data_IF_081932512897
#
_entry.id   IF_081932512897
#
_cell.length_a   1.000
_cell.length_b   1.000
_cell.length_c   1.000
_cell.angle_alpha   90.00
_cell.angle_beta   90.00
_cell.angle_gamma   90.00
#
_symmetry.space_group_name_H-M   'P 1'
#
loop_
_entity.id
_entity.type
_entity.pdbx_description
1 polymer ?
#
# COMPACT_ATOMS: atom_id res chain seq x y z
N UNK A 1 -3.12 9.77 -9.28
CA UNK A 1 -3.39 8.60 -8.03
C UNK A 1 -2.62 8.01 -8.36
N UNK A 2 -1.88 6.87 -7.43
CA UNK A 2 -1.27 5.57 -7.55
C UNK A 2 -1.81 4.64 -6.88
N UNK A 3 -1.87 3.92 -7.19
CA UNK A 3 -2.01 2.70 -6.85
C UNK A 3 -0.67 1.62 -5.93
N UNK A 4 -0.90 1.53 -4.94
CA UNK A 4 0.53 0.43 -4.40
C UNK A 4 0.13 -0.67 -3.99
N UNK A 5 0.57 -1.99 -4.58
CA UNK A 5 0.20 -3.21 -4.12
C UNK A 5 1.60 -3.92 -3.83
N UNK A 6 1.57 -4.55 -2.85
CA UNK A 6 2.81 -5.64 -1.92
C UNK A 6 2.51 -6.68 -1.56
N UNK A 7 3.62 -7.68 -1.59
CA UNK A 7 3.56 -8.82 -0.98
C UNK A 7 4.93 -8.90 -0.16
N UNK A 8 4.89 -9.22 1.14
CA UNK A 8 6.00 -8.95 1.88
C UNK A 8 5.54 -10.59 2.54
N UNK A 9 7.17 -11.34 2.20
CA UNK A 9 7.33 -12.89 3.17
C UNK A 9 6.96 -12.43 4.43
N UNK A 10 6.39 -13.43 5.00
CA UNK A 10 6.04 -12.96 6.60
C UNK A 10 6.59 -14.48 6.88
N UNK A 11 7.44 -15.28 6.29
CA UNK A 11 7.83 -16.23 7.06
C UNK A 11 8.88 -16.59 8.19
N UNK A 12 9.11 -15.09 8.32
CA UNK A 12 10.62 -14.74 9.15
C UNK A 12 9.81 -13.96 10.39
N UNK A 13 10.16 -13.46 11.56
CA UNK A 13 10.05 -12.63 12.21
C UNK A 13 10.40 -10.94 11.89
N UNK A 14 11.54 -10.78 10.92
CA UNK A 14 11.99 -9.90 9.73
C UNK A 14 10.80 -9.33 9.06
N UNK A 15 10.47 -10.23 8.30
CA UNK A 15 9.29 -10.51 7.51
C UNK A 15 8.10 -9.40 7.54
N UNK A 16 7.89 -10.17 9.05
CA UNK A 16 5.92 -9.83 9.60
C UNK A 16 6.59 -8.40 10.22
N UNK A 17 7.86 -7.51 10.41
CA UNK A 17 8.49 -6.66 10.76
C UNK A 17 8.27 -5.77 9.70
N UNK A 18 9.12 -6.02 8.53
CA UNK A 18 8.61 -5.23 7.02
C UNK A 18 7.34 -5.04 6.70
N UNK A 19 6.83 -5.73 6.85
CA UNK A 19 5.21 -5.80 6.74
C UNK A 19 4.30 -4.88 7.13
N UNK A 20 4.69 -4.85 8.60
CA UNK A 20 3.61 -3.65 9.05
C UNK A 20 4.56 -2.33 9.12
N UNK A 21 5.93 -2.15 8.45
CA UNK A 21 6.43 -0.84 8.40
C UNK A 21 5.99 -0.71 6.91
N UNK A 22 5.68 -1.78 5.68
CA UNK A 22 5.30 -1.03 4.67
C UNK A 22 3.96 -0.87 4.77
N UNK A 23 3.09 -1.39 5.19
CA UNK A 23 1.81 -0.79 5.49
C UNK A 23 1.44 0.34 6.30
N UNK A 24 2.18 0.86 7.01
CA UNK A 24 2.91 2.05 8.08
C UNK A 24 2.75 3.40 7.29
N UNK A 25 3.86 2.97 6.30
CA UNK A 25 4.01 4.02 5.03
C UNK A 25 3.38 4.35 4.29
N UNK A 26 2.76 3.53 3.69
CA UNK A 26 1.45 3.92 2.83
C UNK A 26 0.40 4.63 3.40
N UNK A 27 -0.01 3.87 4.84
CA UNK A 27 -1.22 4.59 5.30
C UNK A 27 -0.85 6.03 5.49
N UNK A 28 0.76 6.61 6.02
CA UNK A 28 1.24 7.99 5.34
C UNK A 28 0.62 8.64 4.61
N UNK A 29 0.40 8.70 2.91
CA UNK A 29 0.18 8.80 1.86
C UNK A 29 -1.32 8.63 1.39
N UNK A 30 -1.89 7.53 2.03
CA UNK A 30 -3.17 7.16 0.93
C UNK A 30 -4.17 6.17 1.81
N UNK A 31 -4.87 5.50 1.02
CA UNK A 31 -5.93 4.59 1.81
C UNK A 31 -5.89 3.50 1.51
N UNK A 32 -5.80 2.22 2.83
CA UNK A 32 -6.19 1.13 2.23
C UNK A 32 -7.24 0.89 1.73
N UNK A 33 -7.27 -0.19 0.80
CA UNK A 33 -8.11 -0.37 -0.19
C UNK A 33 -8.55 -1.81 0.36
N UNK A 34 -7.43 -3.06 0.21
CA UNK A 34 -7.58 -3.69 0.37
C UNK A 34 -5.91 -4.30 1.16
N UNK A 35 -6.02 -5.49 1.69
CA UNK A 35 -4.83 -5.70 2.90
C UNK A 35 -3.15 -5.44 2.71
N UNK A 36 -3.40 -5.76 1.39
CA UNK A 36 -2.07 -5.22 0.60
C UNK A 36 -1.97 -4.07 -0.66
N UNK A 37 -3.28 -3.28 -0.57
CA UNK A 37 -3.53 -2.55 -1.98
C UNK A 37 -3.83 -1.11 -1.52
N UNK A 38 -3.25 0.10 -1.50
CA UNK A 38 -3.34 1.49 -1.44
C UNK A 38 -3.67 2.08 -2.28
N UNK A 39 -4.77 2.75 -1.99
CA UNK A 39 -5.01 4.14 -3.35
C UNK A 39 -4.55 5.47 -2.38
N UNK A 40 -3.46 6.22 -3.02
CA UNK A 40 -2.57 7.34 -2.63
C UNK A 40 -3.10 8.30 -3.30
N UNK A 41 -3.75 9.56 -3.18
CA UNK A 41 -3.38 10.92 -3.98
C UNK A 41 -2.17 11.99 -3.32
N UNK A 42 -0.92 11.83 -4.34
CA UNK A 42 0.09 12.15 -4.05
C UNK A 42 0.64 13.07 -5.18
N UNK A 43 1.28 13.79 -5.22
CA UNK A 43 2.15 14.91 -5.83
C UNK A 43 3.47 14.48 -6.09
N UNK A 44 3.90 14.94 -7.55
CA UNK A 44 5.56 14.49 -7.76
C UNK A 44 6.66 13.87 -6.53
N UNK A 45 6.75 15.04 -5.28
CA UNK A 45 7.72 15.09 -4.83
C UNK A 45 6.94 14.10 -3.20
N UNK A 46 5.63 14.06 -3.54
CA UNK A 46 5.06 13.42 -2.15
C UNK A 46 5.57 11.68 -2.78
N UNK A 47 5.35 11.47 -3.86
CA UNK A 47 5.76 10.02 -4.75
C UNK A 47 6.94 9.89 -5.16
N UNK A 48 7.96 10.89 -4.80
CA UNK A 48 9.48 10.40 -4.52
C UNK A 48 9.76 10.27 -3.42
N UNK A 49 8.85 10.79 -2.32
CA UNK A 49 9.15 9.99 -0.68
C UNK A 49 8.83 9.41 -0.39
N UNK A 50 7.46 8.68 -0.96
CA UNK A 50 6.62 7.54 -0.68
C UNK A 50 7.71 6.27 -1.18
N UNK A 51 8.24 6.74 -2.61
CA UNK A 51 8.67 5.52 -3.20
C UNK A 51 9.85 5.11 -2.36
N UNK A 52 10.60 6.60 -1.76
CA UNK A 52 12.26 5.98 -0.60
C UNK A 52 12.08 5.31 0.24
N UNK A 53 11.00 5.83 1.11
CA UNK A 53 10.89 5.36 2.01
C UNK A 53 10.11 3.93 2.02
N UNK A 54 9.60 3.47 0.58
CA UNK A 54 8.92 1.82 0.71
C UNK A 54 10.32 1.39 0.42
N UNK A 55 11.14 1.73 -0.30
CA UNK A 55 12.40 0.71 -0.84
C UNK A 55 13.59 0.68 0.04
N UNK A 56 13.63 1.46 0.90
CA UNK A 56 14.39 1.01 2.35
C UNK A 56 13.57 0.12 3.36
N UNK A 57 12.03 -0.07 3.24
CA UNK A 57 11.67 -0.73 4.07
C UNK A 57 11.65 -2.62 3.83
N UNK A 58 11.50 -2.64 2.12
CA UNK A 58 11.11 -4.18 1.45
C UNK A 58 12.23 -4.52 1.37
N UNK A 59 12.53 -5.85 1.66
CA UNK A 59 13.74 -6.74 0.66
C UNK A 59 13.39 -7.08 -0.35
N UNK A 60 14.45 -6.35 -1.44
CA UNK A 60 14.11 -6.43 -2.97
C UNK A 60 14.46 -8.30 -3.32
N UNK A 61 14.81 -9.18 -2.46
CA UNK A 61 15.08 -10.20 -2.72
C UNK A 61 14.07 -11.46 -2.43
N UNK A 62 13.12 -10.91 -1.19
CA UNK A 62 11.68 -11.66 -0.73
C UNK A 62 10.96 -10.76 -1.04
N UNK A 63 10.78 -9.89 -1.26
CA UNK A 63 8.81 -8.82 -1.00
C UNK A 63 8.94 -8.42 -2.65
N UNK A 64 8.16 -8.22 -2.84
CA UNK A 64 7.58 -7.83 -4.51
C UNK A 64 6.49 -6.53 -3.80
N UNK A 65 6.98 -5.03 -4.67
CA UNK A 65 6.68 -4.07 -4.45
C UNK A 65 5.85 -3.92 -5.72
N UNK A 66 4.70 -3.30 -6.54
CA UNK A 66 4.08 -2.74 -7.48
C UNK A 66 3.73 -0.87 -7.40
N UNK A 67 4.03 0.27 -8.16
CA UNK A 67 3.60 1.10 -8.29
C UNK A 67 2.39 1.26 -9.52
N UNK A 68 1.26 1.39 -9.87
CA UNK A 68 0.66 1.79 -10.99
C UNK A 68 0.01 3.14 -10.99
N UNK A 69 0.01 4.01 -12.09
CA UNK A 69 -0.86 4.82 -12.02
C UNK A 69 -2.23 4.54 -12.54
N UNK A 70 -3.23 5.43 -11.97
CA UNK A 70 -4.45 5.33 -12.11
C UNK A 70 -4.52 6.70 -12.92
N UNK A 71 -5.38 6.38 -14.13
CA UNK A 71 -5.94 7.49 -15.15
C UNK A 71 -7.20 8.45 -13.56
N UNK A 72 -6.85 9.84 -13.93
CA UNK A 72 -8.16 10.94 -13.34
C UNK A 72 -8.92 10.94 -14.10
N UNK A 73 -10.28 11.29 -14.13
CA UNK A 73 -11.01 11.36 -12.34
C UNK A 73 -10.89 9.54 -11.84
N UNK A 74 -10.20 9.23 -10.47
CA UNK A 74 -10.46 8.31 -10.47
C UNK A 74 -12.04 7.43 -10.02
N UNK A 75 -13.16 8.32 -9.72
CA UNK A 75 -14.80 7.84 -9.94
C UNK A 75 -14.72 7.22 -11.28
N UNK A 76 -14.15 7.56 -12.47
CA UNK A 76 -14.69 7.25 -13.59
C UNK A 76 -13.85 5.78 -13.73
N UNK A 77 -12.65 5.99 -13.38
CA UNK A 77 -11.69 4.77 -13.51
C UNK A 77 -12.11 3.43 -12.42
N UNK A 78 -12.46 3.60 -11.34
CA UNK A 78 -12.28 2.64 -10.37
C UNK A 78 -13.98 2.34 -10.34
N UNK A 79 -14.27 0.79 -10.52
CA UNK A 79 -15.52 0.35 -9.85
C UNK A 79 -15.11 -0.49 -8.46
N UNK A 80 -16.39 -0.83 -7.66
CA UNK A 80 -15.93 -0.88 -6.50
C UNK A 80 -17.39 -1.54 -5.89
N UNK A 81 -17.22 -2.84 -5.28
CA UNK A 81 -18.36 -4.04 -5.10
C UNK A 81 -17.62 -4.34 -3.82
N UNK A 82 -19.21 -4.99 -2.57
CA UNK A 82 -18.87 -5.27 -1.84
C UNK A 82 -18.56 -4.64 -0.28
N UNK A 83 -18.12 -4.78 0.94
CA UNK A 83 -18.50 -4.17 1.80
C UNK A 83 -16.93 -3.28 2.38
N UNK A 84 -16.87 -1.98 2.23
CA UNK A 84 -15.94 -0.95 2.89
C UNK A 84 -15.41 -1.31 4.39
N UNK A 85 -16.54 -1.46 5.28
CA UNK A 85 -16.30 -1.19 6.24
C UNK A 85 -15.55 -2.43 6.97
N UNK A 86 -15.56 -3.60 6.24
CA UNK A 86 -14.85 -5.16 6.49
C UNK A 86 -13.09 -4.76 6.19
N UNK A 87 -12.85 -4.09 5.19
CA UNK A 87 -11.47 -3.70 5.23
C UNK A 87 -10.62 -2.64 6.18
N UNK A 88 -11.86 -1.64 6.03
CA UNK A 88 -11.00 -0.48 7.70
C UNK A 88 -11.23 -1.03 8.89
N UNK A 89 -11.90 -1.73 9.21
CA UNK A 89 -11.76 -2.89 9.91
C UNK A 89 -10.56 -3.95 10.32
N UNK A 90 -10.46 -4.74 9.32
CA UNK A 90 -9.51 -5.21 9.10
C UNK A 90 -8.48 -4.55 8.99
N UNK A 91 -7.37 -3.58 9.18
CA UNK A 91 -6.64 -2.59 8.71
C UNK A 91 -6.07 -2.52 10.32
N UNK A 92 -7.08 -2.55 11.17
CA UNK A 92 -6.50 -2.09 12.66
C UNK A 92 -6.21 -3.40 13.26
N UNK A 93 -6.07 -4.63 12.83
CA UNK A 93 -5.79 -6.22 13.29
C UNK A 93 -4.66 -6.69 12.43
N UNK A 94 -4.57 -6.06 11.43
CA UNK A 94 -3.09 -6.68 10.48
C UNK A 94 -1.90 -5.93 10.63
N UNK A 95 -2.01 -4.53 10.79
CA UNK A 95 -0.72 -4.32 11.71
C UNK A 95 0.05 -4.60 12.62
#
# INVERSE_FOLDING_TARGET
MILITYDVSTETREGRRRLRRVAKTCLNYGQRVQKSVFECQVNSMEMASLKDQLLKEIDLLKDSLRIYRIIEPLEKNREEFGNRLAIDFESALIV
#
